data_IF_380178529200
#
_entry.id   IF_380178529200
#
_cell.length_a   1.000
_cell.length_b   1.000
_cell.length_c   1.000
_cell.angle_alpha   90.00
_cell.angle_beta   90.00
_cell.angle_gamma   90.00
#
_symmetry.space_group_name_H-M   'P 1'
#
loop_
_entity.id
_entity.type
_entity.pdbx_description
1 polymer ?
#
# COMPACT_ATOMS: atom_id res chain seq x y z
N UNK A 1 15.35 -5.42 -23.20
CA UNK A 1 15.27 -5.09 -22.21
C UNK A 1 14.02 -4.59 -21.22
N UNK A 2 13.17 -5.14 -19.86
CA UNK A 2 12.26 -4.63 -19.20
C UNK A 2 13.13 -3.41 -18.60
N UNK A 3 12.05 -2.28 -19.00
CA UNK A 3 12.06 -1.04 -18.27
C UNK A 3 12.31 -0.99 -16.81
N UNK A 4 13.42 -0.78 -16.31
CA UNK A 4 13.62 -0.76 -14.74
C UNK A 4 12.85 0.16 -14.46
N UNK A 5 11.15 0.11 -13.85
CA UNK A 5 10.58 1.57 -13.35
C UNK A 5 11.70 1.55 -12.23
N UNK A 6 11.73 3.15 -12.14
CA UNK A 6 12.55 3.82 -11.05
C UNK A 6 11.86 3.79 -10.25
N UNK A 7 12.13 3.19 -8.76
CA UNK A 7 11.77 2.97 -7.40
C UNK A 7 11.43 4.80 -6.81
N UNK A 8 9.88 4.90 -7.04
CA UNK A 8 10.01 6.31 -5.95
C UNK A 8 11.08 6.43 -4.72
N UNK A 9 11.31 7.85 -4.47
CA UNK A 9 11.92 7.86 -3.76
C UNK A 9 11.08 7.15 -2.41
N UNK A 10 10.11 7.67 -2.35
CA UNK A 10 9.42 7.79 -1.15
C UNK A 10 9.55 5.89 -0.51
N UNK A 11 9.41 5.18 -1.69
CA UNK A 11 9.53 3.78 -1.58
C UNK A 11 10.42 2.89 -1.29
N UNK A 12 11.54 3.71 -1.54
CA UNK A 12 13.31 3.13 -1.32
C UNK A 12 13.55 2.34 0.21
N UNK A 13 13.44 2.47 0.46
CA UNK A 13 13.74 1.76 1.97
C UNK A 13 12.36 0.53 2.66
N UNK A 14 11.19 1.24 2.08
CA UNK A 14 10.05 -0.29 1.49
C UNK A 14 10.34 -1.38 0.85
N UNK A 15 11.08 -0.97 -0.25
CA UNK A 15 11.37 -1.47 -1.55
C UNK A 15 13.03 -2.47 -0.93
N UNK A 16 14.05 -1.62 -0.46
CA UNK A 16 15.26 -2.32 0.08
C UNK A 16 14.80 -3.30 0.80
N UNK A 17 13.78 -3.42 1.96
CA UNK A 17 13.64 -3.77 3.34
C UNK A 17 13.08 -5.51 3.07
N UNK A 18 12.11 -5.62 1.83
CA UNK A 18 11.48 -6.52 0.86
C UNK A 18 12.22 -7.07 0.06
N UNK A 19 13.37 -6.37 -0.23
CA UNK A 19 14.28 -7.53 -1.48
C UNK A 19 14.91 -7.96 -0.42
N UNK A 20 15.73 -7.62 0.72
CA UNK A 20 16.59 -8.41 1.77
C UNK A 20 15.59 -9.63 2.59
N UNK A 21 14.47 -9.51 2.17
CA UNK A 21 13.19 -10.66 2.70
C UNK A 21 13.49 -11.73 1.83
N UNK A 22 13.22 -11.56 0.40
CA UNK A 22 13.48 -11.94 -0.96
C UNK A 22 15.05 -12.80 -0.91
N UNK A 23 15.79 -12.21 -0.29
CA UNK A 23 17.31 -12.90 -1.06
C UNK A 23 17.37 -13.93 0.09
N UNK A 24 17.11 -14.86 -0.95
CA UNK A 24 17.76 -16.38 -0.82
C UNK A 24 18.46 -16.64 0.16
N UNK A 25 19.68 -16.18 0.26
CA UNK A 25 20.75 -16.55 0.83
C UNK A 25 20.43 -16.83 2.17
N UNK A 26 19.09 -15.93 3.24
CA UNK A 26 18.20 -16.16 4.34
C UNK A 26 17.82 -17.55 4.35
N UNK A 27 17.56 -18.31 3.40
CA UNK A 27 17.08 -19.80 3.69
C UNK A 27 18.45 -20.54 4.10
N UNK A 28 19.74 -19.98 4.57
CA UNK A 28 20.85 -20.88 4.55
C UNK A 28 21.94 -20.10 5.76
N UNK A 29 21.57 -18.72 6.20
CA UNK A 29 22.18 -17.99 6.67
C UNK A 29 22.74 -18.55 8.25
N UNK A 30 23.83 -18.22 8.42
CA UNK A 30 24.99 -18.63 9.80
C UNK A 30 24.41 -19.98 10.79
N UNK A 31 25.11 -21.30 9.94
CA UNK A 31 25.80 -22.00 10.39
C UNK A 31 27.34 -21.92 11.20
N UNK A 32 27.59 -21.78 12.24
CA UNK A 32 29.59 -21.25 12.93
C UNK A 32 30.21 -22.34 12.50
N UNK A 33 31.45 -21.57 12.52
CA UNK A 33 33.16 -22.40 11.80
C UNK A 33 33.05 -23.24 12.84
N UNK A 34 32.46 -24.83 12.54
CA UNK A 34 33.48 -25.47 12.95
C UNK A 34 33.64 -26.69 11.84
N UNK A 35 34.75 -26.59 10.90
CA UNK A 35 35.30 -27.28 10.37
C UNK A 35 35.08 -27.45 8.77
N UNK A 36 34.99 -26.41 7.96
CA UNK A 36 35.48 -26.10 6.58
C UNK A 36 34.13 -26.49 5.68
N UNK A 37 32.73 -27.31 5.84
CA UNK A 37 32.46 -27.77 4.99
C UNK A 37 31.19 -27.70 5.19
N UNK A 38 29.73 -26.43 5.37
CA UNK A 38 28.45 -26.91 5.91
C UNK A 38 27.71 -26.96 4.78
N UNK A 39 26.99 -27.84 4.67
CA UNK A 39 25.75 -28.15 3.61
C UNK A 39 24.49 -28.59 4.52
N UNK A 40 23.44 -27.97 3.85
CA UNK A 40 22.02 -27.94 4.20
C UNK A 40 21.84 -29.99 4.44
N UNK A 41 21.72 -30.23 3.42
CA UNK A 41 21.58 -32.32 3.21
C UNK A 41 22.68 -32.92 3.87
N UNK A 42 23.99 -32.41 4.20
CA UNK A 42 25.50 -32.89 4.77
C UNK A 42 25.02 -32.83 6.35
N UNK A 43 24.10 -32.55 7.14
CA UNK A 43 23.49 -32.79 8.71
C UNK A 43 22.47 -33.96 8.81
N UNK A 44 23.05 -34.96 9.56
CA UNK A 44 22.30 -35.73 9.77
C UNK A 44 20.99 -35.30 10.60
N UNK A 45 21.30 -34.51 11.02
CA UNK A 45 19.98 -33.97 11.72
C UNK A 45 19.45 -32.72 11.34
N UNK A 46 19.30 -32.41 9.97
CA UNK A 46 18.91 -31.91 9.23
C UNK A 46 17.99 -32.99 7.51
N UNK A 47 17.98 -34.15 8.15
CA UNK A 47 17.25 -34.92 7.47
C UNK A 47 15.39 -35.06 7.12
N UNK A 48 15.41 -34.08 7.69
CA UNK A 48 13.91 -33.55 7.32
C UNK A 48 14.06 -31.95 7.04
N UNK A 49 14.53 -32.04 5.27
CA UNK A 49 13.91 -31.16 4.33
C UNK A 49 14.11 -29.75 4.46
N UNK A 50 14.66 -29.27 3.56
CA UNK A 50 14.73 -27.70 3.16
C UNK A 50 12.82 -27.85 3.00
N UNK A 51 12.15 -27.15 3.78
CA UNK A 51 10.92 -27.28 4.20
C UNK A 51 10.04 -26.05 2.53
N UNK A 52 10.05 -26.89 1.63
CA UNK A 52 9.73 -26.00 0.53
C UNK A 52 8.06 -25.77 0.46
N UNK A 53 7.62 -26.44 1.35
CA UNK A 53 5.96 -25.71 1.47
C UNK A 53 6.59 -24.70 2.12
N UNK A 54 6.89 -24.54 3.44
CA UNK A 54 6.67 -24.00 4.49
C UNK A 54 7.72 -22.40 4.16
N UNK A 55 8.89 -22.34 3.62
CA UNK A 55 9.77 -21.29 2.95
C UNK A 55 9.03 -19.87 2.29
N UNK A 56 8.26 -20.71 1.73
CA UNK A 56 7.46 -20.02 0.47
C UNK A 56 6.58 -19.22 1.60
N UNK A 57 5.81 -19.88 2.54
CA UNK A 57 4.58 -19.05 3.29
C UNK A 57 5.37 -18.49 4.28
N UNK A 58 6.65 -18.30 4.85
CA UNK A 58 7.04 -17.69 5.92
C UNK A 58 7.72 -16.29 5.07
N UNK A 59 8.20 -16.48 4.01
CA UNK A 59 8.76 -15.38 3.36
C UNK A 59 7.57 -14.36 2.56
N UNK A 60 6.55 -15.09 2.42
CA UNK A 60 4.98 -14.51 2.04
C UNK A 60 4.64 -13.49 3.11
N UNK A 61 4.10 -14.23 4.50
CA UNK A 61 3.68 -13.87 5.84
C UNK A 61 4.69 -12.66 6.40
N UNK A 62 6.23 -12.58 5.90
CA UNK A 62 6.97 -11.80 6.84
C UNK A 62 7.09 -10.14 5.49
N UNK A 63 6.95 -10.77 4.27
CA UNK A 63 6.11 -9.41 3.64
C UNK A 63 4.66 -8.50 4.03
N UNK A 64 3.52 -9.76 4.01
CA UNK A 64 2.24 -9.36 4.35
C UNK A 64 2.52 -8.53 5.96
N UNK A 65 3.21 -9.18 6.75
CA UNK A 65 2.93 -8.68 8.38
C UNK A 65 4.27 -7.14 8.16
N UNK A 66 4.83 -7.03 7.30
CA UNK A 66 5.81 -6.21 6.85
C UNK A 66 4.60 -4.72 6.52
N UNK A 67 3.94 -5.25 5.62
CA UNK A 67 2.98 -4.60 4.68
C UNK A 67 1.62 -3.98 6.05
N UNK A 68 1.06 -4.89 6.83
CA UNK A 68 0.26 -4.69 8.00
C UNK A 68 0.99 -3.55 9.13
N UNK A 69 2.71 -3.34 9.71
CA UNK A 69 3.23 -3.13 10.35
C UNK A 69 3.54 -1.72 10.00
N UNK A 70 3.63 -1.46 8.51
CA UNK A 70 4.03 0.00 8.36
C UNK A 70 2.54 0.74 7.85
N UNK A 71 1.71 0.09 7.74
CA UNK A 71 0.31 0.84 7.44
C UNK A 71 0.10 0.99 6.13
N UNK A 72 0.99 0.03 4.85
CA UNK A 72 0.76 0.63 3.40
C UNK A 72 -1.19 0.06 3.12
N UNK A 73 -1.08 1.27 2.35
CA UNK A 73 -2.99 0.95 1.87
C UNK A 73 -2.43 -0.24 0.89
N UNK A 74 -4.13 -0.42 -0.28
CA UNK A 74 -3.84 -1.73 -1.08
C UNK A 74 -2.55 -1.52 -2.15
N UNK A 75 -2.96 -0.26 -2.53
CA UNK A 75 -2.55 0.21 -4.26
C UNK A 75 -0.51 0.48 -4.02
N UNK A 76 -0.06 0.77 -2.70
CA UNK A 76 1.19 1.04 -2.13
C UNK A 76 1.87 -0.89 -2.06
N UNK A 77 0.27 -1.50 -1.56
CA UNK A 77 1.39 -2.79 -1.62
C UNK A 77 1.17 -3.38 -2.55
N UNK A 78 0.43 -3.58 -3.79
CA UNK A 78 0.42 -3.59 -5.20
C UNK A 78 1.60 -3.23 -5.82
N UNK A 79 2.28 -1.80 -5.59
CA UNK A 79 3.26 -0.89 -6.33
C UNK A 79 4.43 -2.04 -5.79
N UNK A 80 4.49 -2.21 -4.63
CA UNK A 80 5.52 -2.82 -4.13
C UNK A 80 6.07 -4.20 -4.28
N UNK A 81 5.05 -4.38 -4.47
CA UNK A 81 4.98 -6.05 -4.82
C UNK A 81 5.49 -5.83 -6.69
N UNK A 82 4.54 -5.57 -7.16
CA UNK A 82 5.05 -4.87 -9.05
C UNK A 82 6.47 -4.54 -9.49
N UNK A 83 7.14 -4.21 -8.10
CA UNK A 83 8.63 -3.44 -7.92
C UNK A 83 9.52 -4.56 -7.71
N UNK A 84 9.43 -5.79 -6.59
CA UNK A 84 10.02 -6.80 -6.58
C UNK A 84 9.92 -8.09 -6.99
N UNK A 85 8.87 -8.09 -8.02
CA UNK A 85 8.44 -9.27 -9.04
C UNK A 85 9.84 -9.92 -9.70
N UNK A 86 10.92 -8.74 -9.81
CA UNK A 86 11.69 -9.29 -10.68
C UNK A 86 12.60 -10.14 -9.49
N UNK A 87 12.97 -9.35 -8.18
CA UNK A 87 13.97 -10.00 -7.03
C UNK A 87 12.58 -11.82 -6.85
N UNK A 88 11.26 -11.96 -6.76
CA UNK A 88 11.05 -13.22 -7.06
C UNK A 88 11.22 -13.86 -7.92
N UNK A 89 10.91 -14.00 -8.93
CA UNK A 89 12.02 -14.42 -9.79
C UNK A 89 12.98 -15.24 -10.12
N UNK A 90 13.78 -13.88 -9.61
CA UNK A 90 15.22 -14.13 -9.48
C UNK A 90 15.64 -14.80 -8.19
N UNK A 91 14.94 -15.37 -7.55
CA UNK A 91 15.14 -16.19 -6.23
C UNK A 91 15.83 -17.19 -6.07
N UNK A 92 17.23 -16.89 -5.47
CA UNK A 92 18.13 -17.92 -4.80
C UNK A 92 19.10 -18.08 -6.17
N UNK A 93 19.05 -16.80 -7.56
CA UNK A 93 19.75 -17.53 -8.56
C UNK A 93 21.11 -17.16 -8.41
N UNK A 94 21.71 -16.46 -7.46
CA UNK A 94 23.09 -16.35 -7.24
C UNK A 94 23.36 -17.51 -6.08
N UNK A 95 22.38 -17.54 -5.41
CA UNK A 95 22.87 -19.11 -4.78
C UNK A 95 22.95 -20.86 -5.23
N UNK A 96 22.21 -20.79 -6.39
CA UNK A 96 22.74 -21.95 -7.11
C UNK A 96 23.67 -21.39 -8.23
N UNK A 97 24.08 -20.25 -8.44
CA UNK A 97 25.44 -20.03 -9.45
C UNK A 97 26.36 -20.31 -8.53
N UNK A 98 26.35 -20.09 -6.96
CA UNK A 98 27.57 -20.57 -6.33
C UNK A 98 27.52 -21.94 -6.52
N UNK A 99 26.73 -22.33 -5.81
CA UNK A 99 26.42 -24.27 -5.68
C UNK A 99 27.03 -24.53 -6.90
N UNK A 100 26.77 -24.57 -8.10
CA UNK A 100 27.41 -25.42 -9.64
C UNK A 100 28.80 -24.46 -10.20
N UNK A 101 29.47 -23.20 -9.02
CA UNK A 101 30.71 -23.14 -9.29
C UNK A 101 31.19 -24.24 -8.54
N UNK A 102 30.97 -24.34 -7.16
CA UNK A 102 31.40 -25.67 -6.33
C UNK A 102 31.21 -27.20 -6.79
N UNK A 103 30.72 -27.31 -7.42
CA UNK A 103 30.32 -28.58 -8.09
C UNK A 103 31.53 -28.61 -9.07
N UNK A 104 31.60 -27.44 -10.03
CA UNK A 104 32.49 -27.63 -10.90
C UNK A 104 34.22 -28.09 -10.37
N UNK A 105 34.39 -27.48 -8.91
CA UNK A 105 35.25 -27.50 -8.44
C UNK A 105 35.67 -28.38 -8.32
N UNK A 106 34.81 -29.32 -7.30
CA UNK A 106 35.21 -30.69 -6.87
C UNK A 106 35.09 -31.32 -8.03
N UNK A 107 34.54 -31.40 -9.47
CA UNK A 107 34.71 -32.42 -10.20
C UNK A 107 36.20 -32.44 -10.81
N UNK A 108 36.57 -31.03 -10.91
CA UNK A 108 37.80 -30.80 -11.63
C UNK A 108 39.20 -31.15 -10.32
N UNK A 109 39.19 -30.66 -9.64
CA UNK A 109 40.51 -30.36 -8.71
C UNK A 109 40.46 -31.60 -7.35
N UNK A 110 39.60 -32.29 -6.82
CA UNK A 110 39.42 -32.73 -5.63
C UNK A 110 39.98 -34.64 -5.64
N UNK A 111 41.16 -34.54 -4.69
CA UNK A 111 41.67 -35.49 -4.63
C UNK A 111 41.19 -37.30 -3.79
N UNK A 112 40.05 -36.72 -3.45
CA UNK A 112 38.89 -38.29 -2.96
C UNK A 112 37.86 -38.37 -3.51
N UNK A 113 37.74 -39.35 -4.66
CA UNK A 113 35.96 -39.81 -5.46
C UNK A 113 35.45 -39.73 -4.64
N UNK A 114 34.76 -40.56 -3.87
CA UNK A 114 33.96 -41.23 -2.95
C UNK A 114 33.25 -39.51 -2.02
N UNK A 115 34.22 -39.27 -1.58
CA UNK A 115 33.64 -38.26 -0.37
C UNK A 115 32.61 -36.86 -1.61
N UNK A 116 33.88 -36.91 -2.29
CA UNK A 116 33.29 -35.70 -3.40
C UNK A 116 32.29 -35.53 -4.97
N UNK A 117 31.71 -37.13 -4.39
CA UNK A 117 30.91 -37.59 -5.16
C UNK A 117 29.14 -37.92 -4.80
N UNK A 118 30.03 -37.97 -2.93
CA UNK A 118 29.00 -37.57 -2.07
C UNK A 118 28.35 -35.83 -1.91
N UNK A 119 29.30 -34.67 -1.87
CA UNK A 119 28.92 -33.51 -1.55
C UNK A 119 28.48 -33.37 -2.84
N UNK A 120 28.84 -33.60 -4.09
CA UNK A 120 28.47 -33.17 -5.57
C UNK A 120 26.76 -33.64 -5.05
N UNK A 121 26.40 -34.37 -4.75
CA UNK A 121 24.90 -34.55 -5.07
C UNK A 121 24.11 -34.17 -4.16
N UNK A 122 25.02 -33.95 -2.48
CA UNK A 122 24.06 -33.07 -1.63
C UNK A 122 24.10 -31.68 -2.61
N UNK A 123 25.24 -30.73 -2.94
CA UNK A 123 24.63 -29.55 -3.68
C UNK A 123 23.06 -29.83 -5.05
N UNK A 124 23.49 -30.62 -5.54
CA UNK A 124 22.38 -30.69 -6.51
C UNK A 124 21.27 -30.91 -6.07
N UNK A 125 20.62 -31.72 -4.39
CA UNK A 125 19.49 -31.98 -4.21
C UNK A 125 19.05 -30.75 -3.63
N UNK A 126 20.61 -29.48 -2.78
CA UNK A 126 20.39 -28.01 -2.75
C UNK A 126 19.99 -27.07 -3.54
N UNK A 127 20.53 -27.19 -4.93
CA UNK A 127 19.95 -27.07 -6.17
C UNK A 127 18.16 -26.91 -6.27
N UNK A 128 18.32 -28.44 -6.41
CA UNK A 128 16.64 -28.69 -6.94
C UNK A 128 15.56 -27.97 -5.86
N UNK A 129 15.95 -28.24 -4.16
CA UNK A 129 14.93 -27.54 -3.44
C UNK A 129 14.78 -25.99 -3.42
N UNK A 130 15.73 -25.30 -4.21
CA UNK A 130 16.17 -24.12 -4.17
C UNK A 130 15.44 -23.27 -4.89
N UNK A 131 15.06 -24.42 -6.28
CA UNK A 131 14.57 -24.36 -7.57
C UNK A 131 12.64 -24.46 -7.58
N UNK A 132 12.71 -25.16 -6.43
CA UNK A 132 11.41 -25.80 -6.02
C UNK A 132 10.65 -24.92 -5.29
N UNK A 133 11.64 -24.17 -4.14
CA UNK A 133 10.68 -23.13 -3.47
C UNK A 133 10.68 -21.80 -4.01
N UNK A 134 11.30 -21.61 -5.32
CA UNK A 134 11.37 -20.47 -6.29
C UNK A 134 9.96 -20.71 -6.84
N UNK A 135 9.48 -21.98 -7.41
CA UNK A 135 8.59 -22.01 -8.68
C UNK A 135 7.20 -21.94 -7.90
N UNK A 136 6.83 -22.66 -6.04
CA UNK A 136 6.41 -22.22 -5.30
C UNK A 136 6.13 -21.17 -4.88
N UNK A 137 6.49 -20.24 -4.81
CA UNK A 137 7.16 -19.05 -3.74
C UNK A 137 5.90 -18.25 -4.88
N UNK A 138 6.80 -18.51 -6.40
CA UNK A 138 6.26 -17.46 -7.56
C UNK A 138 4.46 -17.67 -7.22
N UNK A 139 4.09 -18.85 -7.72
CA UNK A 139 2.75 -19.27 -7.74
C UNK A 139 2.14 -18.49 -6.62
N UNK A 140 2.60 -18.69 -5.47
CA UNK A 140 1.46 -18.45 -4.35
C UNK A 140 1.74 -16.43 -4.44
N UNK A 141 2.96 -15.84 -4.69
CA UNK A 141 2.99 -14.12 -4.63
C UNK A 141 2.18 -14.15 -6.02
N UNK A 142 2.36 -14.65 -7.01
CA UNK A 142 0.93 -14.47 -8.25
C UNK A 142 -0.09 -14.32 -7.73
N UNK A 143 -0.70 -15.33 -7.16
CA UNK A 143 -2.30 -15.63 -6.25
C UNK A 143 -2.40 -14.61 -4.74
N UNK A 144 -1.30 -14.24 -4.34
CA UNK A 144 -1.74 -13.17 -3.57
C UNK A 144 -1.95 -11.63 -4.54
N UNK A 145 -0.56 -11.54 -5.43
CA UNK A 145 -0.95 -9.87 -5.91
C UNK A 145 -2.40 -10.35 -6.88
N UNK A 146 -2.73 -11.12 -7.26
CA UNK A 146 -4.56 -11.32 -7.57
C UNK A 146 -5.09 -10.86 -6.67
N UNK A 147 -4.82 -11.16 -5.64
CA UNK A 147 -6.07 -11.34 -4.59
C UNK A 147 -6.28 -10.08 -3.92
N UNK A 148 -4.88 -8.84 -4.28
CA UNK A 148 -4.77 -8.02 -3.65
C UNK A 148 -5.61 -6.83 -5.11
N UNK A 149 -5.25 -7.07 -6.33
CA UNK A 149 -6.38 -6.46 -7.39
C UNK A 149 -7.48 -6.50 -6.97
N UNK A 150 -8.14 -5.94 -7.41
CA UNK A 150 -9.43 -5.37 -7.74
C UNK A 150 -9.70 -6.43 -8.76
N UNK A 151 -10.84 -7.16 -8.30
CA UNK A 151 -11.29 -8.36 -9.17
C UNK A 151 -12.39 -7.96 -10.14
N UNK A 152 -12.02 -8.12 -11.84
CA UNK A 152 -13.48 -7.55 -12.64
C UNK A 152 -14.57 -8.27 -12.50
N UNK A 153 -14.30 -9.51 -11.93
CA UNK A 153 -16.20 -10.57 -12.08
C UNK A 153 -16.75 -9.90 -11.05
N UNK A 154 -16.93 -8.90 -10.57
CA UNK A 154 -18.26 -9.13 -9.71
C UNK A 154 -18.51 -7.10 -10.10
N UNK A 155 -18.62 -6.85 -11.02
CA UNK A 155 -20.03 -5.61 -11.37
C UNK A 155 -19.92 -5.51 -12.46
N UNK A 156 -21.21 -6.18 -13.03
CA UNK A 156 -21.72 -5.42 -14.37
C UNK A 156 -22.33 -4.04 -14.34
N UNK A 157 -21.80 -3.35 -13.92
CA UNK A 157 -22.07 -1.62 -13.82
C UNK A 157 -21.10 -0.73 -15.15
N UNK A 158 -21.89 -0.50 -16.20
CA UNK A 158 -21.17 0.20 -17.46
C UNK A 158 -20.06 1.41 -17.06
N UNK A 159 -19.56 1.46 -17.88
CA UNK A 159 -18.06 2.36 -18.07
C UNK A 159 -18.95 3.83 -18.04
N UNK A 160 -18.95 4.56 -16.53
CA UNK A 160 -18.79 5.35 -16.05
C UNK A 160 -19.14 5.60 -14.64
N UNK A 161 -17.95 5.95 -14.02
CA UNK A 161 -18.05 6.98 -12.36
C UNK A 161 -17.59 5.70 -11.31
N UNK A 162 -15.96 5.20 -11.28
CA UNK A 162 -15.40 4.34 -10.26
C UNK A 162 -14.47 5.15 -10.00
N UNK A 163 -14.32 6.65 -9.68
CA UNK A 163 -13.26 7.08 -8.90
C UNK A 163 -13.95 8.02 -8.25
N UNK A 164 -14.22 7.78 -6.33
CA UNK A 164 -14.57 8.76 -5.54
C UNK A 164 -14.54 9.75 -5.33
N UNK A 165 -14.92 10.78 -6.36
CA UNK A 165 -14.30 12.08 -6.13
C UNK A 165 -15.67 12.93 -5.62
N UNK A 166 -15.58 14.50 -5.45
CA UNK A 166 -16.59 15.29 -5.54
C UNK A 166 -16.97 16.20 -6.60
N UNK A 167 -15.64 15.63 -7.64
CA UNK A 167 -15.92 16.68 -8.59
C UNK A 167 -16.65 18.06 -8.91
N UNK A 168 -15.45 18.83 -8.24
CA UNK A 168 -15.85 20.48 -8.41
C UNK A 168 -15.81 20.94 -9.97
N UNK A 169 -16.54 21.17 -10.19
CA UNK A 169 -17.46 22.08 -11.45
C UNK A 169 -16.23 22.24 -12.70
N UNK A 170 -15.42 23.54 -11.37
CA UNK A 170 -14.21 24.17 -11.62
C UNK A 170 -12.91 24.49 -11.68
N UNK A 171 -13.10 22.78 -11.79
CA UNK A 171 -11.53 22.62 -11.30
C UNK A 171 -10.13 23.07 -11.74
N UNK A 172 -10.17 23.26 -13.13
CA UNK A 172 -9.74 23.77 -14.46
C UNK A 172 -9.33 25.57 -14.05
N UNK A 173 -10.34 25.88 -13.22
CA UNK A 173 -10.23 27.31 -13.31
C UNK A 173 -9.88 27.72 -12.36
N UNK A 174 -8.93 28.31 -12.46
CA UNK A 174 -8.09 28.63 -11.32
C UNK A 174 -8.05 30.08 -10.50
N UNK A 175 -9.07 31.08 -10.94
CA UNK A 175 -9.72 32.17 -10.08
C UNK A 175 -11.00 31.35 -9.47
N UNK A 176 -11.77 30.07 -9.93
CA UNK A 176 -12.50 29.75 -8.99
C UNK A 176 -11.98 28.81 -8.01
N UNK A 177 -11.10 27.91 -8.48
CA UNK A 177 -10.29 27.42 -7.33
C UNK A 177 -9.61 27.93 -5.91
N UNK A 178 -9.53 29.27 -6.48
CA UNK A 178 -8.89 30.63 -5.54
C UNK A 178 -9.91 30.64 -4.52
N UNK A 179 -11.11 31.32 -5.56
CA UNK A 179 -12.00 31.45 -4.96
C UNK A 179 -12.54 30.73 -3.61
N UNK A 180 -12.86 29.59 -3.83
CA UNK A 180 -12.77 28.10 -3.21
C UNK A 180 -11.88 28.22 -1.81
N UNK A 181 -10.58 28.83 -2.32
CA UNK A 181 -9.83 28.50 -0.69
C UNK A 181 -10.07 29.97 0.17
N UNK A 182 -10.18 30.75 -0.65
CA UNK A 182 -10.36 31.69 0.32
C UNK A 182 -11.92 31.74 1.16
N UNK A 183 -13.01 31.20 0.65
CA UNK A 183 -14.27 30.65 1.15
C UNK A 183 -13.60 29.90 2.43
N UNK A 184 -13.33 28.90 2.06
CA UNK A 184 -12.49 27.90 3.10
C UNK A 184 -12.05 28.05 4.49
N UNK A 185 -10.97 29.52 3.85
CA UNK A 185 -10.37 30.19 5.31
C UNK A 185 -11.11 31.19 5.68
N UNK A 186 -12.10 31.74 5.00
CA UNK A 186 -13.01 32.46 6.20
C UNK A 186 -14.01 31.71 6.62
N UNK A 187 -14.14 30.42 6.34
CA UNK A 187 -15.10 29.11 7.43
C UNK A 187 -14.19 28.84 8.09
N UNK A 188 -12.86 28.41 8.59
CA UNK A 188 -12.08 28.13 9.46
C UNK A 188 -12.00 29.40 10.38
N UNK A 189 -12.12 30.44 9.76
CA UNK A 189 -11.90 32.19 10.60
C UNK A 189 -12.89 32.16 11.61
N UNK A 190 -14.42 32.23 11.00
CA UNK A 190 -15.29 32.50 11.32
C UNK A 190 -16.47 31.53 11.98
N UNK A 191 -16.24 30.26 11.87
CA UNK A 191 -17.14 29.38 12.32
C UNK A 191 -16.20 28.10 12.75
N UNK A 192 -15.00 28.06 12.75
CA UNK A 192 -14.27 27.07 13.39
C UNK A 192 -14.03 25.75 12.38
N UNK A 193 -14.20 25.81 11.26
CA UNK A 193 -14.79 24.77 10.29
C UNK A 193 -13.79 23.27 10.37
N UNK A 194 -12.26 23.78 10.29
CA UNK A 194 -11.50 22.34 10.66
C UNK A 194 -10.79 23.01 12.44
N UNK A 195 -10.60 21.89 12.70
CA UNK A 195 -9.49 21.74 13.30
C UNK A 195 -8.32 21.65 13.05
N UNK A 196 -7.56 22.95 13.59
CA UNK A 196 -6.17 23.63 12.40
C UNK A 196 -5.44 22.63 13.35
N UNK A 197 -5.16 21.77 14.27
CA UNK A 197 -4.07 21.50 14.96
C UNK A 197 -4.13 20.16 14.15
N UNK A 198 -4.58 19.68 13.39
CA UNK A 198 -5.08 18.45 12.79
C UNK A 198 -4.91 18.42 11.39
N UNK A 199 -6.12 19.62 10.65
CA UNK A 199 -5.78 19.63 9.24
C UNK A 199 -5.89 21.35 9.04
N UNK A 200 -5.11 21.62 7.80
CA UNK A 200 -5.38 22.69 7.07
C UNK A 200 -6.03 23.29 6.29
N UNK A 201 -6.65 24.11 6.34
CA UNK A 201 -7.10 24.54 5.21
C UNK A 201 -6.90 23.95 3.32
N UNK A 202 -5.33 24.03 3.05
CA UNK A 202 -5.19 23.32 1.79
C UNK A 202 -5.29 21.88 1.77
N UNK A 203 -5.28 21.03 2.62
CA UNK A 203 -5.45 19.68 2.52
C UNK A 203 -7.16 19.20 2.52
N UNK A 204 -8.22 20.01 2.61
CA UNK A 204 -9.51 20.35 2.90
C UNK A 204 -9.57 20.95 1.35
N UNK A 205 -8.75 21.67 0.56
CA UNK A 205 -8.97 21.90 -0.80
C UNK A 205 -8.34 20.84 -1.63
N UNK A 206 -7.51 20.32 -1.33
CA UNK A 206 -6.60 18.97 -2.02
C UNK A 206 -8.02 17.76 -2.24
N UNK A 207 -8.67 17.64 -1.14
CA UNK A 207 -9.77 16.95 -0.78
C UNK A 207 -10.56 17.07 -1.91
N UNK A 208 -11.37 18.45 -1.65
CA UNK A 208 -12.39 18.80 -2.47
C UNK A 208 -12.16 19.20 -3.86
N UNK A 209 -10.96 19.09 -4.46
CA UNK A 209 -10.33 19.27 -6.12
C UNK A 209 -9.68 17.54 -6.49
N UNK A 210 -9.86 17.28 -5.95
CA UNK A 210 -9.22 15.36 -6.12
C UNK A 210 -10.02 14.82 -6.90
N UNK A 211 -8.78 13.78 -7.77
CA UNK A 211 -9.80 13.20 -8.86
C UNK A 211 -10.41 11.83 -8.37
N UNK A 212 -9.62 11.25 -7.12
CA UNK A 212 -9.78 10.11 -6.31
C UNK A 212 -9.56 10.04 -5.19
N UNK A 213 -10.57 10.74 -4.18
CA UNK A 213 -10.73 10.41 -3.08
C UNK A 213 -9.99 9.06 -2.13
N UNK A 214 -10.10 8.41 -2.95
CA UNK A 214 -9.77 6.29 -2.29
C UNK A 214 -8.07 6.52 -2.74
N UNK A 215 -7.09 7.40 -3.17
CA UNK A 215 -6.07 7.84 -3.36
C UNK A 215 -5.59 8.60 -1.96
N UNK A 216 -6.65 9.62 -1.62
CA UNK A 216 -6.11 10.57 -0.56
C UNK A 216 -5.53 9.77 0.77
N UNK A 217 -4.80 10.31 1.47
CA UNK A 217 -3.90 9.34 2.78
C UNK A 217 -4.52 10.68 3.77
N UNK A 218 -5.36 11.77 3.12
CA UNK A 218 -5.27 13.13 4.04
C UNK A 218 -6.86 13.15 4.70
N UNK A 219 -6.71 12.98 6.11
CA UNK A 219 -8.30 13.02 7.06
C UNK A 219 -8.18 14.00 7.25
N UNK A 220 -9.54 14.34 7.24
CA UNK A 220 -9.66 16.11 7.48
C UNK A 220 -10.44 15.79 8.85
N UNK A 221 -10.23 16.60 9.57
CA UNK A 221 -10.83 16.61 10.84
C UNK A 221 -12.19 18.03 11.13
N UNK A 222 -13.20 17.99 11.31
CA UNK A 222 -13.61 18.90 11.26
C UNK A 222 -13.23 20.09 12.81
N UNK A 223 -13.59 21.08 12.88
CA UNK A 223 -13.56 21.92 14.06
C UNK A 223 -14.97 22.27 14.59
N UNK A 224 -15.80 22.42 13.91
CA UNK A 224 -17.38 22.64 13.99
C UNK A 224 -18.22 21.47 14.56
N UNK A 225 -19.54 22.23 14.62
CA UNK A 225 -20.78 20.92 14.50
C UNK A 225 -21.02 20.37 13.54
N UNK A 226 -21.44 19.08 13.76
CA UNK A 226 -22.46 18.32 12.82
C UNK A 226 -23.53 19.39 11.99
N UNK A 227 -24.39 19.62 13.04
CA UNK A 227 -24.80 20.93 12.14
C UNK A 227 -24.71 21.99 10.91
N UNK A 228 -23.40 22.56 11.74
CA UNK A 228 -22.75 23.77 11.11
C UNK A 228 -22.02 23.40 9.58
N UNK A 229 -21.64 22.17 9.78
CA UNK A 229 -20.97 21.13 8.46
C UNK A 229 -21.60 20.85 7.72
N UNK A 230 -23.04 20.27 8.31
CA UNK A 230 -24.08 20.17 7.27
C UNK A 230 -24.60 20.97 6.70
N UNK A 231 -24.90 22.17 7.09
CA UNK A 231 -25.58 23.29 6.35
C UNK A 231 -23.86 23.58 5.42
N UNK A 232 -22.90 23.68 5.86
CA UNK A 232 -22.10 24.10 4.66
C UNK A 232 -21.65 23.40 3.39
N UNK A 233 -22.16 22.10 3.59
CA UNK A 233 -22.29 20.71 3.07
C UNK A 233 -23.61 21.60 1.71
N UNK A 234 -24.57 21.92 2.09
CA UNK A 234 -25.87 21.73 1.42
C UNK A 234 -25.43 23.30 0.55
N UNK A 235 -24.29 24.22 0.91
CA UNK A 235 -24.34 25.52 0.16
C UNK A 235 -23.37 25.38 -0.20
N UNK A 236 -22.27 24.20 -0.53
CA UNK A 236 -21.20 24.00 -1.63
C UNK A 236 -21.99 23.20 -2.58
N UNK A 237 -22.48 21.90 -1.99
CA UNK A 237 -23.19 20.71 -3.12
C UNK A 237 -23.62 21.26 -4.69
N UNK A 238 -23.93 22.82 -5.20
CA UNK A 238 -24.54 23.10 -6.30
C UNK A 238 -23.16 23.55 -7.40
N UNK A 239 -21.88 23.57 -6.53
CA UNK A 239 -20.55 23.90 -7.41
C UNK A 239 -20.08 22.57 -7.76
N UNK A 240 -20.73 21.34 -7.03
CA UNK A 240 -19.90 19.84 -7.50
C UNK A 240 -20.83 19.09 -7.88
N UNK A 241 -20.27 17.92 -8.61
CA UNK A 241 -21.47 17.13 -9.42
C UNK A 241 -21.44 16.03 -8.29
N UNK A 242 -20.15 15.32 -7.24
CA UNK A 242 -21.02 14.82 -6.77
C UNK A 242 -20.75 14.45 -4.78
N UNK A 243 -20.54 16.37 -4.83
CA UNK A 243 -20.77 16.43 -3.14
C UNK A 243 -22.03 15.95 -2.36
N UNK A 244 -22.12 14.90 -1.56
CA UNK A 244 -23.12 14.67 -1.07
C UNK A 244 -23.31 13.92 0.02
N UNK A 245 -24.09 13.61 0.84
CA UNK A 245 -23.48 13.00 2.53
C UNK A 245 -23.00 11.63 2.39
N UNK A 246 -23.53 10.81 1.34
CA UNK A 246 -23.42 9.22 0.66
C UNK A 246 -21.68 9.73 0.22
N UNK A 247 -21.17 10.56 -0.34
CA UNK A 247 -19.99 10.60 -0.72
C UNK A 247 -18.94 10.44 0.37
N UNK A 248 -19.38 11.57 1.17
CA UNK A 248 -19.03 12.05 2.69
C UNK A 248 -18.12 10.75 3.30
N UNK A 249 -19.56 9.86 3.27
CA UNK A 249 -19.36 8.52 4.08
C UNK A 249 -18.34 7.69 3.74
N UNK A 250 -18.50 7.55 2.14
CA UNK A 250 -18.23 6.53 1.42
C UNK A 250 -16.35 7.18 1.70
N UNK A 251 -15.74 8.03 1.60
CA UNK A 251 -14.86 8.28 1.16
C UNK A 251 -13.97 8.67 2.69
N UNK A 252 -14.69 7.98 4.00
CA UNK A 252 -14.29 7.65 5.06
C UNK A 252 -12.99 8.53 5.48
N UNK A 253 -12.68 9.31 4.73
CA UNK A 253 -11.58 10.82 5.53
C UNK A 253 -11.80 11.46 6.67
N UNK A 254 -13.50 12.17 6.47
CA UNK A 254 -14.43 13.12 7.24
C UNK A 254 -14.29 12.77 8.51
N UNK A 255 -13.66 13.56 9.40
CA UNK A 255 -13.82 13.04 11.14
C UNK A 255 -14.79 14.50 12.10
N UNK A 256 -15.50 14.16 12.66
CA UNK A 256 -16.34 14.93 13.67
C UNK A 256 -15.60 15.59 14.46
N UNK A 257 -15.89 16.83 14.92
CA UNK A 257 -15.04 17.33 16.31
C UNK A 257 -14.68 16.42 17.65
N UNK A 258 -15.43 15.02 17.45
CA UNK A 258 -14.90 14.67 18.64
C UNK A 258 -14.37 13.34 18.13
N UNK A 259 -13.70 13.44 16.71
CA UNK A 259 -12.85 12.76 16.32
C UNK A 259 -13.27 10.63 15.62
N UNK A 260 -14.49 10.97 15.61
CA UNK A 260 -15.21 9.95 14.71
C UNK A 260 -16.09 10.01 13.76
N UNK A 261 -15.76 9.00 12.79
CA UNK A 261 -16.15 9.24 11.62
C UNK A 261 -17.30 9.58 11.32
N UNK A 262 -17.52 10.51 10.16
CA UNK A 262 -18.98 10.88 9.84
C UNK A 262 -19.46 10.06 8.93
N UNK A 263 -21.01 9.48 8.97
CA UNK A 263 -21.94 9.07 8.66
C UNK A 263 -22.76 9.92 7.91
N UNK A 264 -23.48 9.31 6.81
CA UNK A 264 -24.58 9.96 6.04
C UNK A 264 -25.67 9.79 7.05
N UNK A 265 -25.82 9.07 7.84
CA UNK A 265 -26.95 9.06 8.85
C UNK A 265 -27.08 10.23 9.64
N UNK A 266 -25.54 10.28 10.38
CA UNK A 266 -25.45 11.76 11.69
C UNK A 266 -25.73 12.79 10.71
N UNK A 267 -24.59 12.90 9.26
CA UNK A 267 -25.37 14.61 8.85
C UNK A 267 -26.58 14.69 8.59
N UNK A 268 -27.62 13.51 7.86
CA UNK A 268 -28.77 13.65 7.70
C UNK A 268 -29.65 14.03 8.92
N UNK A 269 -29.15 13.28 10.43
CA UNK A 269 -30.09 13.51 11.90
C UNK A 269 -30.01 15.58 12.31
N UNK A 270 -28.42 15.78 11.86
CA UNK A 270 -28.25 17.08 12.19
C UNK A 270 -28.78 18.17 10.81
N UNK A 271 -29.63 17.85 10.15
CA UNK A 271 -30.35 19.25 9.79
C UNK A 271 -31.38 19.70 10.29
N UNK A 272 -31.05 20.92 10.91
CA UNK A 272 -31.87 21.55 11.28
C UNK A 272 -31.86 23.50 10.65
N UNK A 273 -32.80 23.97 10.94
CA UNK A 273 -33.00 25.08 10.09
C UNK A 273 -32.70 26.49 10.74
N UNK A 274 -32.36 26.15 11.99
CA UNK A 274 -31.56 27.37 13.07
C UNK A 274 -30.69 26.92 13.87
N UNK A 275 -29.62 27.52 13.80
CA UNK A 275 -28.17 27.09 14.16
C UNK A 275 -27.40 28.50 14.85
N UNK A 276 -26.34 28.20 15.56
CA UNK A 276 -25.33 29.12 16.03
C UNK A 276 -24.75 29.50 14.43
N UNK A 277 -24.05 30.42 14.28
CA UNK A 277 -23.26 30.97 13.06
C UNK A 277 -24.32 30.46 11.25
N UNK A 278 -25.49 29.98 11.32
CA UNK A 278 -26.34 30.43 10.25
C UNK A 278 -26.11 31.53 9.18
N UNK A 279 -26.13 32.95 10.16
CA UNK A 279 -25.81 34.18 9.59
C UNK A 279 -24.76 34.28 8.73
N UNK A 280 -24.06 34.13 9.85
CA UNK A 280 -22.17 34.44 9.00
C UNK A 280 -21.97 33.20 8.35
N UNK A 281 -22.37 32.24 8.05
CA UNK A 281 -22.02 31.33 6.81
C UNK A 281 -23.05 32.09 5.78
N UNK A 282 -24.33 31.94 5.77
CA UNK A 282 -25.06 32.94 4.62
C UNK A 282 -24.12 34.52 4.39
N UNK A 283 -23.60 35.15 5.53
CA UNK A 283 -22.78 36.21 4.68
C UNK A 283 -21.68 35.82 3.89
N UNK A 284 -20.69 35.01 4.00
CA UNK A 284 -19.41 34.11 3.89
C UNK A 284 -19.62 33.48 2.56
N UNK A 285 -20.84 32.98 2.14
CA UNK A 285 -21.14 32.30 1.02
C UNK A 285 -21.96 33.09 -0.07
N UNK A 286 -22.50 34.73 0.55
CA UNK A 286 -22.72 35.76 -0.57
C UNK A 286 -21.61 36.30 -1.10
N UNK A 287 -20.67 36.74 -0.29
CA UNK A 287 -19.06 36.66 -1.17
C UNK A 287 -18.54 35.82 -2.09
N UNK A 288 -18.98 34.44 -2.43
CA UNK A 288 -18.03 33.64 -2.95
C UNK A 288 -19.08 33.43 -4.51
N UNK A 289 -20.61 33.58 -4.38
CA UNK A 289 -21.09 33.35 -5.11
C UNK A 289 -21.33 34.96 -6.23
#
# INVERSE_FOLDING_TARGET
>A
MPIRRKVPQRYRDYYKTLKYMLDGSCLFNRMSDVGGYYYPYILKSYEDKIDIINSPNRILKSIEDYFKDNLLNKEEQILLLELIEGDVKSFGTSRVSDLNKKIDFYKRFSDSPKLDQSLVLEFHKSINAILEIRKVLEEKYWKYLEELKPNPKQSKITENDTMLSFKFKHRLNKDKVQKLNELLISLCLKVELLNEDKTSTEDLLDVLLSQDLMKESTHIYMGCSNVTFRYILDKLKPEFHNLSLSYIEKSNIFFSKGGTKMTSQNLYSSKQSDFAHKEQIDKTFSSFL
#
